data_IF_293621729077
#
_entry.id   IF_293621729077
#
_cell.length_a   1.000
_cell.length_b   1.000
_cell.length_c   1.000
_cell.angle_alpha   90.00
_cell.angle_beta   90.00
_cell.angle_gamma   90.00
#
_symmetry.space_group_name_H-M   'P 1'
#
loop_
_entity.id
_entity.type
_entity.pdbx_description
1 polymer ?
#
# COMPACT_ATOMS: atom_id res chain seq x y z
N UNK A 1 11.56 -5.76 -1.61
CA UNK A 1 11.42 -5.13 -2.54
C UNK A 1 9.89 -4.76 -2.52
N UNK A 2 9.32 -3.53 -1.87
CA UNK A 2 7.47 -3.26 -2.73
C UNK A 2 7.63 -2.89 -3.48
N UNK A 3 6.15 -3.88 -4.03
CA UNK A 3 5.99 -3.54 -5.30
C UNK A 3 4.75 -2.71 -5.31
N UNK A 4 4.12 -2.10 -6.08
CA UNK A 4 3.15 -1.18 -6.35
C UNK A 4 2.30 -1.52 -7.64
N UNK A 5 0.71 -2.03 -7.59
CA UNK A 5 0.23 -1.72 -8.50
C UNK A 5 -0.72 -0.97 -8.41
N UNK A 6 -0.60 -0.14 -9.75
CA UNK A 6 -1.45 1.25 -9.94
C UNK A 6 -2.61 0.54 -11.37
N UNK A 7 -3.68 1.27 -10.76
CA UNK A 7 -4.79 0.60 -11.76
C UNK A 7 -5.60 1.96 -11.88
N UNK A 8 -5.55 1.98 -13.21
CA UNK A 8 -6.84 2.72 -13.64
C UNK A 8 -7.79 2.23 -14.45
N UNK A 9 -8.94 2.67 -14.16
CA UNK A 9 -10.67 2.01 -14.77
C UNK A 9 -10.90 3.35 -15.32
N UNK A 10 -11.51 2.75 -16.26
CA UNK A 10 -11.33 4.15 -17.25
C UNK A 10 -13.21 3.46 -17.95
N UNK A 11 -14.10 4.34 -18.10
CA UNK A 11 -15.59 4.31 -18.81
C UNK A 11 -15.24 5.03 -20.05
N UNK A 12 -16.34 3.78 -20.93
CA UNK A 12 -17.15 4.73 -22.14
C UNK A 12 -18.22 4.67 -22.39
N UNK A 13 -18.77 5.59 -22.30
CA UNK A 13 -20.06 6.18 -22.24
C UNK A 13 -20.67 5.83 -23.55
N UNK A 14 -19.80 5.82 -24.48
CA UNK A 14 -20.45 5.72 -25.97
C UNK A 14 -20.49 3.66 -25.98
N UNK A 15 -20.10 3.03 -25.85
CA UNK A 15 -20.43 1.47 -25.78
C UNK A 15 -20.76 0.79 -24.45
N UNK A 16 -20.65 1.76 -23.59
CA UNK A 16 -21.33 1.32 -21.71
C UNK A 16 -20.56 0.70 -21.35
N UNK A 17 -19.26 0.56 -21.53
CA UNK A 17 -18.63 -1.03 -20.81
C UNK A 17 -16.97 -0.18 -20.35
N UNK A 18 -16.87 -1.10 -19.34
CA UNK A 18 -15.46 -0.75 -18.36
C UNK A 18 -14.69 -1.30 -18.64
N UNK A 19 -13.18 -0.81 -18.66
CA UNK A 19 -11.55 -0.85 -19.12
C UNK A 19 -10.72 -0.86 -17.75
N UNK A 20 -10.06 -1.94 -17.27
CA UNK A 20 -9.01 -2.01 -16.17
C UNK A 20 -7.72 -1.80 -16.83
N UNK A 21 -6.74 -0.99 -16.68
CA UNK A 21 -5.23 -0.91 -17.18
C UNK A 21 -4.66 -0.85 -15.69
N UNK A 22 -3.54 -2.27 -15.85
CA UNK A 22 -2.74 -2.09 -14.31
C UNK A 22 -1.46 -2.10 -14.71
N UNK A 23 -0.30 -0.87 -13.93
CA UNK A 23 0.68 -1.00 -14.17
C UNK A 23 1.36 -1.73 -13.04
N UNK A 24 2.83 -1.26 -12.49
CA UNK A 24 3.61 -1.76 -11.58
C UNK A 24 4.82 -0.66 -11.55
N UNK A 25 4.98 -0.44 -10.15
CA UNK A 25 5.94 0.72 -10.16
C UNK A 25 6.85 -0.19 -8.70
N UNK A 26 8.21 0.28 -8.79
CA UNK A 26 8.41 0.29 -7.16
C UNK A 26 9.02 1.59 -6.75
N UNK A 27 9.35 1.59 -5.14
CA UNK A 27 9.12 2.95 -4.59
C UNK A 27 9.94 4.06 -4.98
N UNK A 28 11.27 3.74 -5.26
CA UNK A 28 12.29 4.87 -6.21
C UNK A 28 11.93 5.19 -7.38
N UNK A 29 10.84 4.77 -8.24
CA UNK A 29 11.31 4.67 -9.66
C UNK A 29 10.05 5.43 -9.83
N UNK A 30 10.26 6.85 -10.78
CA UNK A 30 8.87 7.36 -10.88
C UNK A 30 8.50 6.86 -11.89
N UNK A 31 6.94 7.02 -12.12
CA UNK A 31 5.66 6.76 -13.08
C UNK A 31 5.75 7.99 -13.87
N UNK A 32 5.35 8.43 -15.12
CA UNK A 32 4.39 9.38 -16.20
C UNK A 32 3.16 9.83 -15.10
N UNK A 33 3.04 11.02 -14.96
CA UNK A 33 1.43 11.61 -14.84
C UNK A 33 0.60 11.25 -16.22
N UNK A 34 -0.81 11.01 -15.61
CA UNK A 34 -1.33 10.51 -16.90
C UNK A 34 -2.87 11.82 -16.88
N UNK A 35 -2.45 12.94 -15.93
CA UNK A 35 -3.04 14.46 -15.93
C UNK A 35 -3.37 15.06 -17.73
N UNK A 36 -2.10 15.14 -18.44
CA UNK A 36 -2.05 15.24 -19.30
C UNK A 36 -2.99 14.68 -20.96
N UNK A 37 -3.44 13.40 -19.98
CA UNK A 37 -4.98 12.45 -20.76
C UNK A 37 -5.98 12.78 -20.42
N UNK A 38 -5.65 12.44 -18.47
CA UNK A 38 -7.15 12.95 -18.32
C UNK A 38 -6.90 14.03 -16.70
N UNK A 39 -7.64 15.13 -16.89
CA UNK A 39 -7.25 16.06 -15.88
C UNK A 39 -8.34 15.66 -14.64
N UNK A 40 -8.94 14.68 -14.52
CA UNK A 40 -9.57 14.40 -13.39
C UNK A 40 -8.74 13.17 -12.59
N UNK A 41 -7.85 13.14 -13.05
CA UNK A 41 -6.09 11.89 -12.75
C UNK A 41 -5.50 13.14 -12.10
N UNK A 42 -5.11 14.84 -11.86
CA UNK A 42 -4.78 15.22 -10.94
C UNK A 42 -5.07 14.88 -9.29
N UNK A 43 -6.03 14.91 -8.96
CA UNK A 43 -6.12 14.59 -7.57
C UNK A 43 -6.17 12.91 -7.18
N UNK A 44 -6.59 11.93 -7.91
CA UNK A 44 -6.16 10.70 -7.48
C UNK A 44 -4.45 10.45 -7.84
N UNK A 45 -3.45 11.25 -8.21
CA UNK A 45 -2.31 10.87 -8.52
C UNK A 45 -1.66 11.40 -7.08
N UNK A 46 -2.28 12.48 -6.68
CA UNK A 46 -1.64 13.06 -5.40
C UNK A 46 -2.06 12.59 -4.40
N UNK A 47 -3.77 11.93 -4.06
CA UNK A 47 -3.84 10.70 -3.16
C UNK A 47 -2.85 9.75 -2.96
N UNK A 48 -2.80 9.18 -4.50
CA UNK A 48 -1.30 7.94 -4.48
C UNK A 48 -0.13 8.29 -3.77
N UNK A 49 0.20 9.17 -4.11
CA UNK A 49 1.42 9.78 -3.70
C UNK A 49 1.28 10.08 -2.17
N UNK A 50 0.46 10.43 -1.61
CA UNK A 50 0.20 10.88 -0.05
C UNK A 50 0.21 9.33 0.70
N UNK A 51 -0.68 8.26 0.54
CA UNK A 51 -1.06 7.10 0.44
C UNK A 51 -0.25 6.01 0.75
N UNK A 52 0.74 5.64 -0.34
CA UNK A 52 1.53 4.83 -0.94
C UNK A 52 2.99 5.65 -1.07
N UNK A 53 2.84 6.49 -1.45
CA UNK A 53 4.42 7.05 -1.87
C UNK A 53 5.38 7.16 -2.79
N UNK A 54 4.24 7.11 -4.29
CA UNK A 54 4.61 6.42 -5.24
C UNK A 54 4.22 7.79 -6.02
N UNK A 55 5.75 8.01 -6.67
CA UNK A 55 5.92 9.41 -7.30
C UNK A 55 5.86 9.42 -8.73
N UNK A 56 4.62 10.86 -9.02
CA UNK A 56 4.36 10.90 -10.30
C UNK A 56 5.10 12.09 -11.32
N UNK A 57 6.27 11.70 -12.32
CA UNK A 57 6.57 12.80 -12.92
C UNK A 57 6.00 13.17 -14.11
N UNK A 58 6.37 14.57 -14.20
CA UNK A 58 5.44 15.37 -15.26
C UNK A 58 4.22 16.33 -14.39
N UNK A 59 3.72 15.50 -13.31
CA UNK A 59 2.63 16.17 -12.63
C UNK A 59 2.64 17.90 -12.14
N UNK A 60 1.51 18.22 -12.45
CA UNK A 60 2.00 19.84 -12.32
C UNK A 60 1.83 20.51 -10.35
N UNK A 61 0.99 19.38 -9.96
CA UNK A 61 1.26 19.80 -8.10
C UNK A 61 1.01 18.67 -7.15
N UNK A 62 2.23 17.99 -7.13
CA UNK A 62 2.12 17.13 -6.66
C UNK A 62 2.98 17.21 -4.78
N UNK A 63 1.56 17.80 -4.21
CA UNK A 63 1.66 17.33 -2.75
C UNK A 63 0.13 16.84 -2.07
N UNK A 64 0.50 16.48 -0.49
CA UNK A 64 -0.14 15.71 0.12
C UNK A 64 -1.64 16.23 0.41
N UNK A 65 -2.78 15.79 0.58
CA UNK A 65 -4.35 15.77 0.50
C UNK A 65 -5.22 15.32 1.30
N UNK A 66 -4.71 14.21 2.07
CA UNK A 66 -5.65 13.60 3.04
C UNK A 66 -5.00 13.59 4.15
N UNK A 67 -3.61 13.31 4.34
CA UNK A 67 -2.87 13.39 5.71
C UNK A 67 -2.35 14.74 6.26
N UNK A 68 -2.39 15.11 7.73
CA UNK A 68 -1.85 16.38 8.19
C UNK A 68 -0.94 17.01 7.77
N UNK A 69 -0.56 17.95 7.66
CA UNK A 69 0.14 19.08 7.20
C UNK A 69 1.82 18.41 7.58
N UNK A 70 1.80 18.10 8.54
CA UNK A 70 3.15 17.25 9.23
C UNK A 70 3.53 16.15 9.28
N UNK A 71 2.47 15.39 8.75
CA UNK A 71 2.50 13.36 8.94
C UNK A 71 3.43 13.19 7.98
N UNK A 72 4.15 12.25 8.78
CA UNK A 72 5.56 11.62 8.63
C UNK A 72 5.51 9.96 8.30
N UNK A 73 5.83 9.62 6.85
CA UNK A 73 5.11 8.41 6.20
C UNK A 73 3.73 8.46 5.66
N UNK A 74 3.57 7.11 5.12
CA UNK A 74 2.23 6.95 4.14
C UNK A 74 1.70 5.49 4.22
N UNK A 75 0.52 6.14 4.83
CA UNK A 75 -0.64 5.46 5.66
C UNK A 75 -0.70 3.76 5.09
N UNK A 76 -0.78 3.63 3.96
CA UNK A 76 -1.60 2.52 3.06
C UNK A 76 -0.42 1.89 2.71
N UNK A 77 1.14 2.11 2.95
CA UNK A 77 1.90 1.32 2.69
C UNK A 77 1.51 -0.43 4.15
N UNK A 78 1.90 -1.11 3.17
CA UNK A 78 1.79 -2.77 4.25
C UNK A 78 2.33 -2.95 5.74
N UNK A 79 3.53 -2.21 5.65
CA UNK A 79 4.41 -1.75 7.08
C UNK A 79 4.14 -0.77 8.16
N UNK A 80 3.35 0.07 7.35
CA UNK A 80 2.79 1.42 8.18
C UNK A 80 1.64 0.52 9.47
N UNK A 81 2.17 0.64 10.45
CA UNK A 81 1.25 0.32 11.78
C UNK A 81 -0.09 1.21 11.57
N UNK A 82 -1.43 0.19 12.22
CA UNK A 82 -2.87 0.96 11.99
C UNK A 82 -2.90 2.29 12.95
N UNK A 83 -2.42 2.20 13.91
CA UNK A 83 -2.60 3.18 14.83
C UNK A 83 -1.75 4.40 14.80
N UNK A 84 -0.61 4.22 13.64
CA UNK A 84 -0.03 5.11 13.72
C UNK A 84 1.26 5.17 14.41
N UNK A 85 1.98 6.49 14.21
CA UNK A 85 3.22 6.56 15.18
C UNK A 85 3.12 7.60 16.32
N UNK A 86 1.93 8.73 15.94
CA UNK A 86 1.36 9.85 16.74
C UNK A 86 -0.01 10.08 17.25
N UNK A 87 0.41 10.69 18.18
CA UNK A 87 -1.32 11.28 18.50
C UNK A 87 -1.27 12.34 19.27
N UNK A 88 -2.32 13.09 19.25
CA UNK A 88 -3.03 14.44 19.20
C UNK A 88 -3.81 14.71 20.41
N UNK A 89 -3.22 15.33 21.21
CA UNK A 89 -3.48 15.78 22.68
C UNK A 89 -3.36 17.02 23.08
N UNK A 90 -4.23 18.15 23.52
CA UNK A 90 -4.64 19.49 24.01
C UNK A 90 -3.85 19.79 25.20
N UNK A 91 -2.62 20.30 25.52
CA UNK A 91 -1.60 20.82 26.63
C UNK A 91 -1.71 22.06 27.15
N UNK A 92 -2.71 21.77 28.27
CA UNK A 92 -3.03 23.54 29.04
C UNK A 92 -2.00 24.69 29.39
N UNK A 93 -0.83 23.98 29.37
CA UNK A 93 0.42 24.65 29.87
C UNK A 93 0.84 25.24 28.91
N UNK A 94 0.79 24.72 27.72
CA UNK A 94 1.59 25.52 26.44
C UNK A 94 0.18 25.86 25.62
N UNK A 95 -0.70 26.13 26.25
CA UNK A 95 -2.01 26.23 25.49
C UNK A 95 -2.37 25.66 23.50
N UNK A 96 -1.79 24.68 23.61
CA UNK A 96 -1.90 24.26 22.48
C UNK A 96 -1.64 22.67 22.13
N UNK A 97 -1.99 22.46 20.93
CA UNK A 97 -2.07 21.01 20.08
C UNK A 97 -0.82 20.53 20.27
N UNK A 98 -0.62 19.28 20.85
CA UNK A 98 0.51 18.78 20.98
C UNK A 98 0.58 17.08 20.38
N UNK A 99 1.77 17.15 19.08
CA UNK A 99 1.88 15.59 19.06
C UNK A 99 2.72 14.57 20.06
N UNK A 100 2.40 13.55 20.42
CA UNK A 100 3.36 13.15 21.13
C UNK A 100 2.86 10.99 20.83
N UNK A 101 4.40 10.84 21.11
CA UNK A 101 4.25 9.00 20.47
C UNK A 101 3.04 8.71 20.94
N UNK A 102 2.18 7.61 20.11
CA UNK A 102 1.19 7.24 20.77
C UNK A 102 1.23 6.43 21.75
N UNK A 103 0.17 6.38 22.94
CA UNK A 103 -0.22 5.16 23.62
C UNK A 103 -1.03 4.83 24.07
N UNK A 104 -1.82 3.85 23.34
CA UNK A 104 -3.03 3.23 23.58
C UNK A 104 -3.59 2.55 24.90
N UNK A 105 -4.73 2.99 25.73
CA UNK A 105 -4.62 2.64 26.80
C UNK A 105 -5.47 0.60 26.60
N UNK A 106 -5.64 0.35 25.61
CA UNK A 106 -6.07 -0.69 25.14
C UNK A 106 -5.50 -1.09 23.42
N UNK A 107 -4.64 -2.07 23.47
CA UNK A 107 -3.68 -2.47 22.33
C UNK A 107 -4.41 -3.25 21.48
N UNK A 108 -4.48 -2.98 20.05
CA UNK A 108 -5.00 -3.45 19.26
C UNK A 108 -4.86 -5.04 19.16
N UNK A 109 -6.08 -5.45 19.06
CA UNK A 109 -6.20 -7.38 19.40
C UNK A 109 -6.49 -7.97 17.70
N UNK A 110 -4.77 -8.25 17.25
CA UNK A 110 -5.20 -9.36 16.09
C UNK A 110 -5.41 -10.45 16.13
N UNK A 111 -7.12 -10.89 15.81
CA UNK A 111 -7.32 -11.68 15.71
C UNK A 111 -6.94 -12.93 14.52
N UNK A 112 -6.41 -13.83 14.89
CA UNK A 112 -6.55 -14.68 13.05
C UNK A 112 -7.54 -15.40 13.08
N UNK A 113 -8.85 -15.30 12.02
CA UNK A 113 -9.62 -15.72 11.27
C UNK A 113 -9.54 -16.73 10.07
N UNK A 114 -8.22 -16.83 9.51
CA UNK A 114 -8.16 -17.80 8.67
C UNK A 114 -8.38 -19.45 9.07
N UNK A 115 -8.62 -20.11 8.39
CA UNK A 115 -9.04 -21.71 8.07
C UNK A 115 -8.16 -22.24 8.04
N UNK A 116 -7.96 -23.33 8.62
CA UNK A 116 -7.11 -24.43 7.77
C UNK A 116 -6.96 -24.80 6.82
N UNK A 117 -8.25 -25.03 6.24
CA UNK A 117 -8.75 -25.74 5.36
C UNK A 117 -8.71 -25.22 4.03
N UNK A 118 -8.15 -25.39 2.96
CA UNK A 118 -8.69 -24.79 1.78
C UNK A 118 -10.14 -24.77 1.02
N UNK A 119 -10.40 -23.56 1.03
CA UNK A 119 -11.96 -23.14 1.08
C UNK A 119 -12.61 -23.17 -1.18
N UNK A 120 -11.14 -23.24 -1.54
CA UNK A 120 -11.45 -22.70 -3.52
C UNK A 120 -10.75 -23.97 -4.22
N UNK A 121 -10.99 -24.82 -4.42
CA UNK A 121 -10.04 -25.85 -4.95
C UNK A 121 -9.72 -25.19 -6.20
N UNK A 122 -10.54 -24.17 -7.12
CA UNK A 122 -10.28 -24.15 -8.74
C UNK A 122 -9.28 -22.99 -8.70
N UNK A 123 -8.52 -22.59 -7.68
CA UNK A 123 -7.40 -21.16 -7.53
C UNK A 123 -6.48 -21.89 -6.90
N UNK A 124 -6.11 -23.15 -6.41
CA UNK A 124 -5.09 -23.86 -5.76
C UNK A 124 -3.73 -23.73 -7.18
N UNK A 125 -2.77 -23.28 -5.84
CA UNK A 125 -1.90 -22.92 -6.78
C UNK A 125 -0.75 -24.04 -7.14
N UNK A 126 0.08 -24.38 -8.23
CA UNK A 126 0.20 -25.71 -8.36
C UNK A 126 1.30 -26.04 -7.30
N UNK A 127 1.53 -26.90 -6.45
CA UNK A 127 2.85 -26.99 -5.51
C UNK A 127 3.88 -27.09 -6.34
N UNK A 128 5.01 -26.07 -5.68
CA UNK A 128 6.23 -26.02 -6.26
C UNK A 128 6.92 -27.37 -6.54
N UNK A 129 7.45 -27.40 -7.50
CA UNK A 129 8.55 -29.15 -7.32
C UNK A 129 9.36 -28.90 -6.45
N UNK A 130 9.10 -29.90 -5.64
CA UNK A 130 10.66 -30.22 -4.36
C UNK A 130 11.78 -29.51 -5.29
N UNK A 131 12.67 -29.04 -4.83
CA UNK A 131 13.66 -28.88 -4.94
C UNK A 131 14.64 -29.83 -5.74
N UNK A 132 14.85 -29.87 -6.92
CA UNK A 132 16.00 -31.53 -7.31
C UNK A 132 17.05 -31.07 -6.57
N UNK A 133 16.90 -31.66 -5.89
CA UNK A 133 18.24 -32.10 -4.87
C UNK A 133 19.70 -33.07 -6.04
N UNK A 134 20.38 -31.72 -6.98
CA UNK A 134 21.77 -32.72 -7.89
C UNK A 134 21.98 -33.53 -6.91
N UNK A 135 22.12 -34.64 -7.45
CA UNK A 135 22.86 -36.12 -7.12
C UNK A 135 24.17 -36.04 -6.22
N UNK A 136 24.69 -35.27 -5.27
CA UNK A 136 25.50 -34.61 -4.75
C UNK A 136 25.84 -34.17 -3.40
N UNK A 137 24.19 -33.92 -2.99
CA UNK A 137 24.12 -33.15 -1.58
C UNK A 137 23.25 -34.29 -0.30
N UNK A 138 23.97 -34.95 0.42
CA UNK A 138 23.49 -35.75 1.33
C UNK A 138 22.41 -35.03 1.84
N UNK A 139 21.60 -35.55 2.12
CA UNK A 139 20.10 -35.41 3.25
C UNK A 139 20.71 -34.62 4.21
N UNK A 140 19.86 -33.31 5.12
CA UNK A 140 20.49 -33.26 6.52
C UNK A 140 20.04 -34.17 7.46
N UNK A 141 21.02 -34.73 8.31
CA UNK A 141 20.21 -35.49 9.54
C UNK A 141 19.13 -34.78 10.62
N UNK A 142 18.13 -35.65 10.50
CA UNK A 142 16.61 -35.28 10.90
C UNK A 142 17.54 -35.85 12.70
N UNK A 143 16.94 -34.78 13.34
CA UNK A 143 17.17 -34.62 14.69
C UNK A 143 15.62 -33.91 15.21
#
# INVERSE_FOLDING_TARGET
>A
RLCYFIVYNLLSLRYNSRVRVKTYTDELTPLDSAVSVHLAANWYEREVWDMFGVFFANHPDLRRILTDYGFEGHPFRKDFPLSGYVEVRYDDELKRVVAEPVELAQEFRKFDLNTPWEVFPAYREPKEPAPKLEAGDLAPDKK
#
